data_IF_466970180406
#
_entry.id   IF_466970180406
#
_cell.length_a   1.000
_cell.length_b   1.000
_cell.length_c   1.000
_cell.angle_alpha   90.00
_cell.angle_beta   90.00
_cell.angle_gamma   90.00
#
_symmetry.space_group_name_H-M   'P 1'
#
loop_
_entity.id
_entity.type
_entity.pdbx_description
1 polymer ?
#
# COMPACT_ATOMS: atom_id res chain seq x y z
N UNK A 1 -20.07 31.19 -4.32
CA UNK A 1 -18.94 30.29 -4.23
C UNK A 1 -19.55 29.36 -5.02
N UNK A 2 -18.36 28.28 -5.35
CA UNK A 2 -18.50 26.82 -6.28
C UNK A 2 -19.28 26.00 -5.46
N UNK A 3 -20.00 25.89 -4.68
CA UNK A 3 -20.74 25.15 -3.82
C UNK A 3 -22.14 25.71 -3.80
N UNK A 4 -22.98 24.83 -3.96
CA UNK A 4 -24.68 25.52 -3.60
C UNK A 4 -24.35 25.54 -2.21
N UNK A 5 -25.31 25.30 -1.27
CA UNK A 5 -26.00 25.43 -0.26
C UNK A 5 -26.55 23.84 -0.54
N UNK A 6 -27.03 23.42 1.17
CA UNK A 6 -26.80 22.00 1.24
C UNK A 6 -28.71 21.92 1.70
N UNK A 7 -28.72 20.87 0.12
CA UNK A 7 -30.25 20.46 -0.56
C UNK A 7 -30.49 19.29 0.93
N UNK A 8 -31.45 19.51 1.42
CA UNK A 8 -31.91 18.30 1.70
C UNK A 8 -32.70 17.52 0.93
N UNK A 9 -32.17 16.40 0.46
CA UNK A 9 -33.03 14.89 -0.22
C UNK A 9 -34.39 15.05 0.40
N UNK A 10 -35.48 15.18 -0.20
CA UNK A 10 -37.13 15.18 0.82
C UNK A 10 -37.21 13.67 1.25
N UNK A 11 -37.64 13.39 1.93
CA UNK A 11 -38.26 12.04 2.44
C UNK A 11 -37.50 10.38 2.09
N UNK A 12 -35.50 10.78 2.09
CA UNK A 12 -34.75 9.94 2.19
C UNK A 12 -33.95 10.49 3.78
N UNK A 13 -34.25 9.32 4.48
CA UNK A 13 -33.26 9.23 5.67
C UNK A 13 -32.73 8.04 5.85
N UNK A 14 -31.51 7.71 6.59
CA UNK A 14 -30.53 6.91 6.41
C UNK A 14 -30.02 6.81 8.40
N UNK A 15 -30.17 5.91 8.70
CA UNK A 15 -29.06 5.22 9.96
C UNK A 15 -27.96 5.39 9.96
N UNK A 16 -27.03 5.25 8.72
CA UNK A 16 -25.77 4.65 8.37
C UNK A 16 -25.24 5.67 7.34
N UNK A 17 -24.03 5.61 6.75
CA UNK A 17 -23.44 6.38 5.80
C UNK A 17 -24.05 5.53 4.46
N UNK A 18 -24.29 6.67 3.51
CA UNK A 18 -25.06 6.39 2.05
C UNK A 18 -23.77 5.43 0.92
N UNK A 19 -23.78 4.91 0.22
CA UNK A 19 -22.90 4.75 -0.58
C UNK A 19 -23.48 4.72 -2.09
N UNK A 20 -22.60 5.69 -2.73
CA UNK A 20 -22.70 6.40 -4.25
C UNK A 20 -21.75 5.40 -5.37
N UNK A 21 -22.33 5.87 -6.32
CA UNK A 21 -21.57 5.44 -7.62
C UNK A 21 -21.74 6.11 -8.77
N UNK A 22 -21.84 6.52 -10.02
CA UNK A 22 -21.73 6.94 -10.89
C UNK A 22 -22.23 5.89 -12.16
N UNK A 23 -23.08 5.97 -12.45
CA UNK A 23 -23.64 5.21 -13.50
C UNK A 23 -24.51 5.76 -14.88
N UNK A 24 -24.23 5.52 -16.09
CA UNK A 24 -24.92 5.42 -17.02
C UNK A 24 -25.42 7.13 -16.95
N UNK A 25 -24.85 7.63 -16.77
CA UNK A 25 -25.46 9.59 -16.44
C UNK A 25 -25.78 9.74 -15.47
N UNK A 26 -25.87 9.00 -14.20
CA UNK A 26 -26.34 9.54 -13.18
C UNK A 26 -25.43 8.97 -12.17
N UNK A 27 -25.55 10.21 -10.82
CA UNK A 27 -25.21 9.34 -9.70
C UNK A 27 -26.24 8.81 -9.20
N UNK A 28 -25.64 7.60 -8.50
CA UNK A 28 -26.70 6.41 -7.84
C UNK A 28 -26.50 6.58 -6.66
N UNK A 29 -27.62 6.56 -5.68
CA UNK A 29 -27.06 6.33 -4.17
C UNK A 29 -27.91 5.22 -3.55
N UNK A 30 -27.27 3.85 -2.76
CA UNK A 30 -27.85 3.07 -1.72
C UNK A 30 -27.47 3.51 -0.65
N UNK A 31 -28.61 3.45 0.53
CA UNK A 31 -28.50 3.41 1.72
C UNK A 31 -29.77 2.95 2.31
N UNK A 32 -28.99 2.16 3.91
CA UNK A 32 -30.36 1.72 4.55
C UNK A 32 -31.53 2.64 4.92
N UNK A 33 -32.80 2.08 5.40
CA UNK A 33 -33.58 2.76 6.14
C UNK A 33 -33.41 3.38 7.34
N UNK A 34 -34.02 4.80 7.86
CA UNK A 34 -34.15 4.96 9.08
C UNK A 34 -33.86 4.24 10.60
N UNK A 35 -34.71 3.46 10.58
CA UNK A 35 -35.12 2.53 11.71
C UNK A 35 -35.21 1.36 11.19
N UNK A 36 -34.72 0.88 10.03
CA UNK A 36 -34.66 -0.73 9.00
C UNK A 36 -33.34 -1.01 8.84
N UNK A 37 -33.62 -2.39 8.19
CA UNK A 37 -32.44 -2.84 7.95
C UNK A 37 -32.14 -2.85 6.47
N UNK A 38 -33.67 -2.58 5.65
CA UNK A 38 -34.27 -2.64 4.43
C UNK A 38 -33.07 -1.60 3.42
N UNK A 39 -32.70 -1.80 2.85
CA UNK A 39 -31.86 -1.11 1.14
C UNK A 39 -33.05 -0.08 0.04
N UNK A 40 -32.79 1.04 0.01
CA UNK A 40 -33.12 2.06 -0.84
C UNK A 40 -32.32 2.60 -1.24
N UNK A 41 -33.12 2.88 -2.70
CA UNK A 41 -32.03 3.00 -4.05
C UNK A 41 -32.92 4.95 -5.02
N UNK A 42 -32.09 5.53 -4.65
CA UNK A 42 -32.47 7.03 -5.79
C UNK A 42 -31.61 7.12 -6.52
N UNK A 43 -31.63 8.13 -7.75
CA UNK A 43 -30.25 8.35 -8.71
C UNK A 43 -30.66 10.12 -8.43
N UNK A 44 -30.02 10.69 -8.78
CA UNK A 44 -29.22 12.24 -9.38
C UNK A 44 -28.86 12.38 -10.70
N UNK A 45 -29.16 13.46 -11.31
CA UNK A 45 -29.55 13.43 -12.93
C UNK A 45 -28.64 14.91 -13.24
N UNK A 46 -28.18 15.79 -12.11
CA UNK A 46 -27.47 16.35 -12.23
C UNK A 46 -28.23 17.74 -11.89
N UNK A 47 -29.92 17.57 -11.65
CA UNK A 47 -30.47 18.33 -11.19
C UNK A 47 -31.32 18.41 -10.05
N UNK A 48 -32.40 16.58 -10.16
CA UNK A 48 -33.01 16.51 -8.97
C UNK A 48 -32.81 15.05 -8.53
N UNK A 49 -33.20 14.69 -7.61
CA UNK A 49 -33.27 13.31 -6.89
C UNK A 49 -34.26 12.74 -7.19
N UNK A 50 -34.42 11.18 -7.89
CA UNK A 50 -35.80 10.70 -7.77
C UNK A 50 -36.07 10.26 -7.08
N UNK A 51 -37.56 9.74 -6.45
CA UNK A 51 -38.27 8.77 -5.29
C UNK A 51 -37.27 8.06 -5.15
N UNK A 52 -37.33 8.16 -3.42
CA UNK A 52 -36.55 6.75 -3.11
C UNK A 52 -37.19 5.14 -3.08
N UNK A 53 -36.70 4.06 -4.06
CA UNK A 53 -37.09 3.33 -4.31
C UNK A 53 -36.68 1.97 -3.22
N UNK A 54 -37.67 1.37 -2.31
CA UNK A 54 -36.94 0.04 -1.79
C UNK A 54 -36.47 -1.10 -2.58
N UNK A 55 -35.60 -1.51 -2.29
CA UNK A 55 -34.68 -2.51 -2.71
C UNK A 55 -35.73 -3.96 -2.27
N UNK A 56 -36.34 -4.57 -3.03
CA UNK A 56 -37.09 -5.65 -2.62
C UNK A 56 -36.36 -6.79 -2.13
N UNK A 57 -36.01 -7.60 -1.13
CA UNK A 57 -35.68 -8.42 -0.56
C UNK A 57 -34.56 -8.03 0.05
N UNK A 58 -33.79 -6.90 -0.05
CA UNK A 58 -32.77 -6.73 0.51
C UNK A 58 -32.23 -6.07 1.46
N UNK A 59 -31.96 -6.44 2.53
CA UNK A 59 -31.20 -5.97 3.94
C UNK A 59 -29.83 -6.02 4.42
N UNK A 60 -29.40 -4.73 4.94
CA UNK A 60 -28.04 -4.64 5.35
C UNK A 60 -28.07 -4.01 6.97
N UNK A 61 -27.26 -4.98 7.59
CA UNK A 61 -26.90 -4.52 9.09
C UNK A 61 -25.79 -2.91 8.84
N UNK A 62 -25.27 -3.28 7.79
CA UNK A 62 -23.66 -2.17 7.61
C UNK A 62 -24.04 -1.65 6.35
N UNK A 63 -23.36 -0.40 6.41
CA UNK A 63 -23.50 0.80 5.04
C UNK A 63 -22.93 -0.40 3.82
N UNK A 64 -24.13 -0.92 2.59
CA UNK A 64 -23.78 -1.56 1.42
C UNK A 64 -21.92 -0.55 0.82
N UNK A 65 -21.97 -1.43 0.06
CA UNK A 65 -20.58 -0.96 -1.27
C UNK A 65 -21.32 -0.83 -2.49
N UNK A 66 -20.76 -0.24 -3.27
CA UNK A 66 -21.54 0.24 -5.24
C UNK A 66 -20.23 0.78 -5.53
N UNK A 67 -20.25 0.18 -6.62
CA UNK A 67 -18.86 -0.34 -7.30
C UNK A 67 -19.89 -0.24 -8.76
N UNK A 68 -19.53 0.19 -10.42
CA UNK A 68 -19.68 0.06 -11.79
C UNK A 68 -18.83 -1.04 -12.15
N UNK A 69 -19.15 -2.15 -12.71
CA UNK A 69 -18.11 -2.83 -13.57
C UNK A 69 -19.42 -3.83 -14.30
N UNK A 70 -18.62 -4.06 -16.10
CA UNK A 70 -19.52 -5.02 -16.70
C UNK A 70 -20.63 -4.23 -17.24
N UNK A 71 -20.82 -3.18 -17.51
CA UNK A 71 -22.02 -2.20 -17.77
C UNK A 71 -22.97 -1.60 -17.02
N UNK A 72 -22.81 -2.36 -15.66
CA UNK A 72 -23.72 -2.63 -14.32
C UNK A 72 -23.39 -1.92 -13.34
N UNK A 73 -24.24 -1.38 -12.50
CA UNK A 73 -24.21 -0.90 -11.06
C UNK A 73 -23.75 -2.22 -10.40
N UNK A 74 -22.83 -2.47 -9.25
CA UNK A 74 -23.01 -3.94 -8.31
C UNK A 74 -22.89 -3.26 -7.32
N UNK A 75 -23.98 -3.87 -6.16
CA UNK A 75 -24.10 -3.87 -4.49
C UNK A 75 -23.85 -5.15 -3.72
N UNK A 76 -22.45 -4.76 -3.05
CA UNK A 76 -22.34 -5.42 -2.36
C UNK A 76 -22.19 -5.36 -0.93
N UNK A 77 -23.64 -5.93 0.12
CA UNK A 77 -23.82 -5.85 1.61
C UNK A 77 -23.69 -7.30 2.31
N UNK A 78 -23.75 -6.71 3.85
CA UNK A 78 -23.93 -7.96 4.87
C UNK A 78 -25.05 -8.25 5.04
N UNK A 79 -25.56 -9.31 5.44
CA UNK A 79 -27.25 -9.87 5.64
C UNK A 79 -27.46 -9.32 6.98
N UNK A 80 -29.30 -9.17 7.36
CA UNK A 80 -29.56 -8.48 7.97
C UNK A 80 -29.17 -8.59 9.35
N UNK A 81 -28.86 -9.98 9.53
CA UNK A 81 -28.63 -10.29 10.99
C UNK A 81 -27.40 -11.43 11.06
N UNK A 82 -26.53 -11.63 9.87
CA UNK A 82 -25.92 -12.66 9.43
C UNK A 82 -24.50 -11.63 8.95
N UNK A 83 -23.05 -12.32 8.97
CA UNK A 83 -22.12 -11.93 8.67
C UNK A 83 -21.69 -11.85 7.05
N UNK A 84 -22.75 -12.60 6.30
CA UNK A 84 -22.66 -13.34 5.67
C UNK A 84 -22.66 -11.86 4.39
N UNK A 85 -21.69 -12.42 2.89
CA UNK A 85 -22.08 -11.01 1.75
C UNK A 85 -22.61 -11.14 1.12
N UNK A 86 -23.49 -10.57 0.70
CA UNK A 86 -24.49 -10.63 -0.53
C UNK A 86 -24.26 -9.81 -1.80
N UNK A 87 -24.39 -10.29 -2.80
CA UNK A 87 -24.14 -9.60 -4.24
C UNK A 87 -25.31 -9.63 -5.16
N UNK A 88 -25.72 -8.11 -5.27
CA UNK A 88 -27.23 -7.95 -6.65
C UNK A 88 -26.25 -6.90 -7.90
N UNK A 89 -26.88 -6.99 -8.62
CA UNK A 89 -26.82 -5.79 -9.57
C UNK A 89 -27.58 -4.73 -10.15
N UNK A 90 -27.82 -4.41 -10.70
CA UNK A 90 -28.96 -2.73 -11.28
C UNK A 90 -28.17 -3.44 -12.64
N UNK A 91 -29.62 -3.20 -13.60
CA UNK A 91 -29.28 -3.41 -14.65
C UNK A 91 -29.44 -1.54 -15.68
N UNK A 92 -29.71 -0.75 -15.07
CA UNK A 92 -29.96 0.43 -15.75
C UNK A 92 -31.85 0.62 -15.54
N UNK A 93 -32.72 -0.48 -15.38
CA UNK A 93 -33.67 -0.64 -15.19
C UNK A 93 -34.21 -1.31 -14.15
N UNK A 94 -33.60 -2.45 -13.23
CA UNK A 94 -34.03 -2.73 -12.34
C UNK A 94 -33.08 -3.93 -11.62
N UNK A 95 -32.82 -4.25 -10.03
CA UNK A 95 -32.36 -4.91 -9.79
C UNK A 95 -32.37 -6.32 -9.61
N UNK A 96 -30.91 -6.69 -9.86
CA UNK A 96 -31.26 -8.57 -9.54
C UNK A 96 -32.18 -9.42 -8.15
N UNK A 97 -32.47 -10.37 -8.36
CA UNK A 97 -32.24 -11.18 -6.77
C UNK A 97 -30.86 -10.88 -6.57
N UNK A 98 -31.10 -10.91 -4.72
CA UNK A 98 -29.93 -11.21 -3.96
C UNK A 98 -29.16 -12.35 -3.65
N UNK A 99 -27.76 -12.43 -4.27
CA UNK A 99 -26.99 -14.15 -3.89
C UNK A 99 -26.41 -13.97 -2.69
N UNK A 100 -26.14 -14.33 -2.12
CA UNK A 100 -24.86 -15.04 -1.30
C UNK A 100 -24.02 -15.16 -1.83
N UNK A 101 -22.64 -14.47 -1.19
CA UNK A 101 -21.51 -14.93 -1.90
C UNK A 101 -20.87 -16.18 -1.13
N UNK A 102 -20.57 -17.20 -2.20
CA UNK A 102 -20.07 -18.56 -1.33
C UNK A 102 -19.07 -18.12 0.08
N UNK A 103 -19.06 -18.80 1.24
CA UNK A 103 -17.27 -18.95 1.80
C UNK A 103 -17.38 -17.40 2.10
N UNK A 104 -17.93 -16.33 2.22
CA UNK A 104 -17.58 -15.12 2.32
C UNK A 104 -18.32 -14.45 3.31
N UNK A 105 -17.68 -13.72 4.51
CA UNK A 105 -18.40 -13.32 5.45
C UNK A 105 -17.13 -12.42 6.43
N UNK A 106 -18.08 -10.93 6.32
CA UNK A 106 -17.24 -9.69 7.73
C UNK A 106 -18.19 -9.33 8.03
N UNK A 107 -17.32 -8.87 9.34
CA UNK A 107 -18.06 -7.90 10.69
C UNK A 107 -18.35 -6.61 10.63
N UNK A 108 -17.84 -6.14 9.26
CA UNK A 108 -17.91 -4.75 8.52
C UNK A 108 -18.32 -4.09 7.27
N UNK A 109 -18.66 -3.08 6.78
CA UNK A 109 -18.94 -3.20 5.81
C UNK A 109 -17.77 -3.23 4.69
N UNK A 110 -18.23 -4.15 3.83
CA UNK A 110 -17.01 -4.36 2.24
C UNK A 110 -17.24 -3.29 1.67
N UNK A 111 -16.12 -3.14 0.89
CA UNK A 111 -15.44 -2.48 -0.32
C UNK A 111 -15.11 -2.49 -1.59
N UNK A 112 -15.47 -2.28 -2.58
CA UNK A 112 -15.62 -2.62 -4.01
C UNK A 112 -14.94 -1.39 -4.77
N UNK A 113 -14.53 -2.02 -5.64
CA UNK A 113 -13.65 -1.10 -6.67
C UNK A 113 -13.63 -2.14 -7.91
N UNK A 114 -13.62 -1.67 -9.19
CA UNK A 114 -13.39 -2.06 -10.55
C UNK A 114 -11.73 -1.23 -11.08
N UNK A 115 -11.38 -2.50 -11.32
CA UNK A 115 -9.79 -2.71 -11.88
C UNK A 115 -9.40 -3.78 -12.57
N UNK A 116 -8.27 -3.67 -13.71
CA UNK A 116 -8.28 -4.64 -14.51
C UNK A 116 -9.06 -5.91 -15.46
N UNK A 117 -10.46 -4.93 -15.52
CA UNK A 117 -11.46 -5.95 -16.07
C UNK A 117 -12.26 -6.23 -15.14
N UNK A 118 -12.10 -6.47 -14.01
CA UNK A 118 -13.18 -7.30 -13.05
C UNK A 118 -13.51 -6.10 -11.59
N UNK A 119 -14.03 -6.91 -10.88
CA UNK A 119 -14.82 -6.36 -9.69
C UNK A 119 -14.08 -6.74 -8.58
N UNK A 120 -13.27 -5.84 -7.75
CA UNK A 120 -12.63 -6.45 -6.66
C UNK A 120 -13.40 -5.94 -5.29
N UNK A 121 -13.69 -6.96 -4.55
CA UNK A 121 -14.43 -6.87 -3.18
C UNK A 121 -12.99 -6.83 -2.13
N UNK A 122 -13.10 -6.16 -1.27
CA UNK A 122 -12.31 -6.37 0.37
C UNK A 122 -13.23 -6.22 1.40
N UNK A 123 -12.66 -7.12 2.23
CA UNK A 123 -13.60 -7.05 3.71
C UNK A 123 -12.71 -7.69 4.77
N UNK A 124 -13.36 -7.54 6.11
CA UNK A 124 -12.36 -8.19 6.97
C UNK A 124 -13.11 -9.59 6.76
N UNK A 125 -12.39 -10.41 8.24
CA UNK A 125 -13.00 -11.63 8.42
C UNK A 125 -14.27 -11.51 9.79
N UNK A 126 -15.07 -12.41 9.60
CA UNK A 126 -16.33 -12.26 10.23
C UNK A 126 -16.22 -12.48 12.05
N UNK A 127 -15.19 -13.33 12.37
CA UNK A 127 -14.64 -13.42 13.02
C UNK A 127 -12.99 -12.86 14.13
N UNK A 128 -12.45 -12.04 12.73
CA UNK A 128 -10.90 -11.50 13.02
C UNK A 128 -10.58 -10.23 11.98
N UNK A 129 -9.70 -9.30 12.51
CA UNK A 129 -9.46 -8.54 12.04
C UNK A 129 -8.79 -8.56 10.50
N UNK A 130 -8.41 -9.88 9.82
CA UNK A 130 -7.75 -10.68 8.75
C UNK A 130 -8.92 -9.47 7.58
N UNK A 131 -8.02 -8.90 6.42
CA UNK A 131 -7.96 -8.48 5.19
C UNK A 131 -8.17 -9.83 4.73
N UNK A 132 -9.32 -9.83 3.64
CA UNK A 132 -9.82 -10.64 3.01
C UNK A 132 -10.20 -9.83 1.17
N UNK A 133 -9.92 -10.46 0.53
CA UNK A 133 -9.12 -10.21 -1.27
C UNK A 133 -10.50 -11.58 -1.74
N UNK A 134 -11.53 -10.91 -2.85
CA UNK A 134 -11.68 -11.53 -4.05
C UNK A 134 -12.11 -10.86 -5.41
N UNK A 135 -12.12 -11.33 -6.34
CA UNK A 135 -13.07 -10.58 -7.50
C UNK A 135 -13.51 -11.51 -8.41
N UNK A 136 -14.79 -10.06 -8.67
CA UNK A 136 -15.85 -11.15 -9.84
C UNK A 136 -15.11 -10.71 -11.07
N UNK A 137 -15.60 -11.61 -12.23
CA UNK A 137 -14.99 -11.84 -13.34
C UNK A 137 -16.36 -11.70 -14.01
N UNK A 138 -17.30 -11.12 -14.05
CA UNK A 138 -18.66 -11.15 -14.93
C UNK A 138 -19.44 -12.02 -14.47
N UNK A 139 -18.61 -13.20 -13.92
CA UNK A 139 -20.14 -14.73 -13.91
C UNK A 139 -19.96 -15.50 -12.56
N UNK A 140 -18.55 -15.65 -11.95
CA UNK A 140 -18.47 -15.63 -10.49
C UNK A 140 -17.44 -14.91 -9.84
N UNK A 141 -17.63 -15.27 -8.39
CA UNK A 141 -16.39 -14.82 -7.19
C UNK A 141 -15.44 -15.79 -7.79
N UNK A 142 -14.26 -15.12 -7.05
CA UNK A 142 -13.18 -16.10 -7.17
C UNK A 142 -12.91 -16.81 -5.53
N UNK A 143 -12.48 -17.84 -5.01
CA UNK A 143 -12.81 -18.12 -3.79
C UNK A 143 -11.82 -16.99 -2.79
N UNK A 144 -11.80 -16.67 -1.54
CA UNK A 144 -11.69 -15.68 -0.84
C UNK A 144 -10.18 -15.86 -0.16
N UNK A 145 -9.23 -15.32 -0.81
CA UNK A 145 -7.41 -14.99 -0.65
C UNK A 145 -7.21 -13.40 0.56
N UNK A 146 -6.97 -14.34 1.63
CA UNK A 146 -6.35 -13.83 2.71
C UNK A 146 -4.92 -12.85 2.12
N UNK A 147 -4.97 -11.83 2.16
CA UNK A 147 -3.83 -10.46 2.20
C UNK A 147 -2.96 -10.76 3.04
N UNK A 148 -1.48 -11.34 3.24
CA UNK A 148 -1.25 -11.75 3.76
C UNK A 148 -0.44 -10.29 4.76
N UNK A 149 -0.35 -10.40 6.11
CA UNK A 149 0.20 -9.62 6.98
C UNK A 149 -0.37 -8.21 7.03
N UNK A 150 -2.15 -8.38 6.29
CA UNK A 150 -2.55 -7.19 6.36
C UNK A 150 -3.55 -7.40 7.41
N UNK A 151 -3.80 -6.25 8.49
CA UNK A 151 -5.56 -6.23 9.27
C UNK A 151 -5.77 -5.12 9.55
N UNK A 152 -6.97 -4.89 9.76
CA UNK A 152 -7.51 -4.06 10.22
C UNK A 152 -8.83 -3.98 11.48
N UNK A 153 -9.18 -2.86 12.18
CA UNK A 153 -10.40 -2.92 12.92
C UNK A 153 -11.26 -2.44 12.40
N UNK A 154 -11.35 -1.29 10.92
CA UNK A 154 -12.52 -0.52 10.61
C UNK A 154 -12.36 -0.96 9.33
N UNK A 155 -13.67 -0.82 8.46
CA UNK A 155 -13.87 -1.34 7.16
C UNK A 155 -12.64 -0.72 6.17
N UNK A 156 -11.97 -1.45 5.28
CA UNK A 156 -10.94 -1.08 4.24
C UNK A 156 -11.77 0.16 3.23
N UNK A 157 -10.71 0.96 2.69
CA UNK A 157 -11.56 2.07 1.52
C UNK A 157 -10.28 1.31 0.51
N UNK A 158 -11.06 1.29 -0.96
CA UNK A 158 -10.62 0.74 -1.96
C UNK A 158 -10.59 1.92 -3.16
N UNK A 159 -9.93 2.28 -3.95
CA UNK A 159 -9.85 3.38 -4.89
C UNK A 159 -9.19 2.85 -6.22
N UNK A 160 -9.70 3.00 -7.42
CA UNK A 160 -8.59 2.50 -9.16
C UNK A 160 -8.08 3.56 -9.77
N UNK A 161 -6.56 3.77 -9.15
CA UNK A 161 -6.08 5.21 -9.69
C UNK A 161 -4.37 4.45 -10.35
N UNK A 162 -3.91 5.02 -11.17
CA UNK A 162 -3.08 5.46 -12.31
C UNK A 162 -2.61 3.54 -12.68
N UNK A 163 -3.63 3.05 -12.43
CA UNK A 163 -3.85 1.42 -13.39
C UNK A 163 -3.19 0.96 -12.21
N UNK A 164 -3.86 0.98 -11.17
CA UNK A 164 -3.43 0.37 -9.81
C UNK A 164 -4.65 0.23 -9.00
N UNK A 165 -4.85 -0.51 -8.40
CA UNK A 165 -5.76 -0.70 -7.15
C UNK A 165 -5.38 -0.41 -5.59
N UNK A 166 -5.96 0.82 -5.37
CA UNK A 166 -5.11 1.04 -4.37
C UNK A 166 -6.26 0.91 -3.07
N UNK A 167 -5.59 0.13 -1.72
CA UNK A 167 -6.44 0.25 -0.39
C UNK A 167 -5.56 0.91 0.69
N UNK A 168 -6.61 1.70 1.35
CA UNK A 168 -6.33 2.09 2.94
C UNK A 168 -7.14 1.60 4.14
N UNK A 169 -6.68 1.15 4.92
CA UNK A 169 -7.37 1.11 5.93
C UNK A 169 -6.37 1.08 7.54
N UNK A 170 -7.38 0.99 8.35
CA UNK A 170 -6.54 1.15 10.01
C UNK A 170 -5.65 0.25 10.39
N UNK A 171 -4.89 0.08 11.49
CA UNK A 171 -3.86 -1.08 11.78
C UNK A 171 -5.11 -1.94 12.73
N UNK A 172 -4.43 -3.19 13.22
CA UNK A 172 -5.01 -3.95 13.89
C UNK A 172 -5.75 -3.84 15.28
N UNK A 173 -5.06 -3.13 15.46
CA UNK A 173 -5.73 -2.49 16.86
C UNK A 173 -4.94 -1.24 17.23
N UNK A 174 -4.32 -0.63 16.09
CA UNK A 174 -3.95 1.00 16.39
C UNK A 174 -4.71 1.95 15.79
N UNK A 175 -4.91 2.96 15.43
CA UNK A 175 -5.40 3.91 14.47
C UNK A 175 -4.51 4.45 13.60
N UNK A 176 -3.28 4.05 13.48
CA UNK A 176 -2.73 4.24 12.44
C UNK A 176 -2.83 3.76 11.15
N UNK A 177 -2.89 4.62 10.06
CA UNK A 177 -3.24 4.50 8.64
C UNK A 177 -2.49 3.97 7.72
N UNK A 178 -2.68 2.70 7.07
CA UNK A 178 -1.97 1.75 6.38
C UNK A 178 -2.25 1.93 4.72
N UNK A 179 -1.68 1.70 3.98
CA UNK A 179 -1.61 1.40 2.32
C UNK A 179 -0.77 -0.03 2.01
N UNK A 180 -1.93 -0.30 0.80
CA UNK A 180 -0.67 -1.44 -0.07
C UNK A 180 -1.75 -1.38 -1.69
N UNK A 181 -1.01 -1.83 -2.45
CA UNK A 181 -1.53 -1.71 -3.85
C UNK A 181 -1.19 -3.00 -4.40
N UNK A 182 -2.56 -3.01 -5.05
CA UNK A 182 -3.01 -4.11 -5.60
C UNK A 182 -2.53 -4.22 -7.11
N UNK A 183 -1.14 -4.97 -8.22
CA UNK A 183 -0.79 -4.63 -9.18
C UNK A 183 -1.62 -5.69 -10.72
N UNK A 184 -2.56 -6.13 -9.87
CA UNK A 184 -2.95 -7.59 -10.65
C UNK A 184 -2.91 -8.89 -10.29
N UNK A 185 -1.46 -9.01 -9.63
CA UNK A 185 -1.59 -10.33 -9.47
C UNK A 185 -1.33 -10.30 -8.14
N UNK A 186 -0.20 -9.61 -6.93
CA UNK A 186 -0.02 -9.28 -5.82
C UNK A 186 -0.75 -8.18 -5.16
N UNK A 187 -0.47 -8.02 -3.69
CA UNK A 187 -0.70 -6.90 -2.88
C UNK A 187 0.59 -7.04 -2.22
N UNK A 188 1.29 -5.74 -2.56
CA UNK A 188 2.38 -4.91 -2.19
C UNK A 188 2.53 -5.56 -0.47
N UNK A 189 3.70 -5.03 0.25
CA UNK A 189 3.90 -5.07 1.56
C UNK A 189 2.69 -3.98 2.08
N UNK A 190 2.03 -4.06 3.24
CA UNK A 190 1.69 -2.93 4.29
C UNK A 190 2.27 -1.87 4.34
N UNK A 191 1.97 -0.55 4.23
CA UNK A 191 3.17 0.39 4.06
C UNK A 191 2.03 1.34 5.23
N UNK A 192 2.71 1.36 6.41
CA UNK A 192 1.97 2.29 7.63
C UNK A 192 2.39 4.04 7.31
N UNK A 193 1.43 4.86 6.63
CA UNK A 193 1.11 6.26 6.25
C UNK A 193 1.76 6.69 7.41
N UNK A 194 3.22 7.79 7.52
CA UNK A 194 4.07 8.51 8.19
C UNK A 194 2.91 9.60 8.80
N UNK A 195 2.48 9.87 10.28
CA UNK A 195 1.78 10.38 10.69
C UNK A 195 0.31 10.78 10.35
N UNK A 196 0.03 10.16 9.93
CA UNK A 196 -1.52 9.67 9.84
C UNK A 196 -2.35 8.49 10.17
N UNK A 197 -2.76 9.47 11.32
CA UNK A 197 -4.24 8.44 12.30
C UNK A 197 -5.55 8.86 12.12
N UNK A 198 -6.54 8.00 12.62
CA UNK A 198 -7.74 7.89 12.51
C UNK A 198 -8.87 6.96 13.21
N UNK A 199 -9.00 7.84 13.55
CA UNK A 199 -10.27 6.82 14.70
C UNK A 199 -11.65 5.92 14.46
N UNK A 200 -11.52 6.23 12.56
CA UNK A 200 -12.61 6.52 11.92
C UNK A 200 -12.03 5.22 10.71
N UNK A 201 -12.52 4.59 9.55
CA UNK A 201 -12.30 4.05 8.51
C UNK A 201 -12.08 5.57 7.17
N UNK A 202 -10.82 5.53 7.04
CA UNK A 202 -10.54 6.44 5.94
C UNK A 202 -11.50 6.44 4.57
N UNK A 203 -11.44 7.83 3.90
CA UNK A 203 -12.20 7.44 2.58
C UNK A 203 -11.15 7.89 1.36
N UNK A 204 -11.45 6.89 0.10
CA UNK A 204 -10.88 7.74 -0.71
C UNK A 204 -11.31 8.55 -2.30
N UNK A 205 -10.84 9.03 -2.66
CA UNK A 205 -11.29 9.51 -3.55
C UNK A 205 -10.25 9.80 -4.98
N UNK A 206 -10.73 10.33 -6.34
CA UNK A 206 -10.03 10.54 -7.22
C UNK A 206 -9.77 12.29 -7.56
N UNK A 207 -9.40 12.50 -7.75
CA UNK A 207 -9.24 14.14 -7.92
C UNK A 207 -8.31 14.35 -8.85
N UNK A 208 -8.75 15.40 -10.13
CA UNK A 208 -7.40 15.58 -10.52
C UNK A 208 -6.71 14.30 -11.11
N UNK A 209 -5.15 14.49 -11.44
CA UNK A 209 -4.41 13.42 -10.91
C UNK A 209 -3.80 12.62 -10.39
N UNK A 210 -4.16 12.63 -9.03
CA UNK A 210 -4.12 12.02 -7.46
C UNK A 210 -5.32 11.42 -6.77
N UNK A 211 -4.51 10.46 -6.23
CA UNK A 211 -5.21 9.65 -5.29
C UNK A 211 -5.43 10.70 -3.78
N UNK A 212 -6.58 11.01 -3.54
CA UNK A 212 -6.84 11.90 -2.59
C UNK A 212 -7.70 11.01 -1.20
N UNK A 213 -7.13 11.08 0.34
CA UNK A 213 -7.27 10.79 1.09
C UNK A 213 -8.23 11.42 2.12
N UNK A 214 -9.01 11.31 2.85
CA UNK A 214 -9.84 12.33 4.03
C UNK A 214 -9.86 11.03 5.01
N UNK A 215 -10.07 11.60 6.26
CA UNK A 215 -10.09 10.63 7.42
C UNK A 215 -10.52 11.57 8.55
N UNK A 216 -10.67 11.21 9.96
CA UNK A 216 -11.38 11.90 11.11
C UNK A 216 -9.57 11.77 11.90
N UNK A 217 -9.38 12.97 12.66
CA UNK A 217 -8.45 12.83 13.38
C UNK A 217 -8.25 11.48 14.53
N UNK A 218 -7.32 11.21 15.01
CA UNK A 218 -6.70 10.33 16.15
C UNK A 218 -8.21 10.48 17.18
N UNK A 219 -7.66 12.35 18.02
CA UNK A 219 -8.18 12.36 19.03
C UNK A 219 -9.31 13.40 18.98
N UNK A 220 -9.28 13.48 17.89
CA UNK A 220 -10.33 15.24 17.53
C UNK A 220 -11.32 14.66 16.60
N UNK A 221 -11.96 15.74 16.64
CA UNK A 221 -13.48 15.80 15.22
C UNK A 221 -13.07 16.07 13.83
N UNK A 222 -11.62 16.42 14.23
CA UNK A 222 -11.32 17.48 12.67
C UNK A 222 -10.92 16.28 11.58
N UNK A 223 -11.53 17.09 10.31
CA UNK A 223 -10.84 16.25 8.85
C UNK A 223 -9.93 16.45 8.53
N UNK A 224 -8.90 15.51 7.95
CA UNK A 224 -7.54 15.45 7.58
C UNK A 224 -8.00 15.02 6.14
N UNK A 225 -6.47 16.33 5.35
CA UNK A 225 -6.82 16.07 4.29
C UNK A 225 -5.20 15.53 3.97
N UNK A 226 -5.13 14.64 3.23
CA UNK A 226 -3.40 14.21 2.32
C UNK A 226 -3.95 13.69 0.84
N UNK A 227 -2.96 14.13 -0.03
CA UNK A 227 -3.29 13.21 -1.42
C UNK A 227 -1.96 12.28 -1.81
N UNK A 228 -1.41 11.69 -2.88
CA UNK A 228 -0.93 10.94 -3.51
C UNK A 228 -0.99 11.02 -4.86
N UNK A 229 0.18 10.71 -5.72
CA UNK A 229 0.18 11.20 -7.59
C UNK A 229 -0.04 8.83 -7.74
N UNK A 230 0.02 8.17 -6.44
CA UNK A 230 -0.18 7.07 -6.89
C UNK A 230 0.85 6.32 -7.36
N UNK A 231 1.80 7.02 -7.51
CA UNK A 231 2.94 5.90 -8.33
C UNK A 231 4.00 5.58 -7.00
N UNK A 232 4.76 4.44 -7.14
CA UNK A 232 5.37 3.65 -5.82
C UNK A 232 7.11 3.56 -7.23
N UNK A 233 7.94 4.24 -6.27
CA UNK A 233 8.85 4.26 -6.91
C UNK A 233 9.80 2.88 -6.22
N UNK A 234 10.09 1.73 -7.42
CA UNK A 234 10.64 0.98 -7.24
C UNK A 234 12.55 0.38 -7.30
N UNK A 235 13.02 0.35 -5.75
CA UNK A 235 14.06 0.00 -6.01
C UNK A 235 14.62 -1.40 -6.29
N UNK A 236 15.40 -1.91 -7.22
CA UNK A 236 15.31 -3.13 -7.65
C UNK A 236 16.99 -4.07 -6.83
N UNK A 237 16.47 -4.84 -6.43
CA UNK A 237 18.25 -4.83 -5.35
C UNK A 237 18.29 -6.38 -6.11
N UNK A 238 20.12 -6.94 -6.38
CA UNK A 238 20.65 -7.99 -6.40
C UNK A 238 21.48 -8.72 -4.99
N UNK A 239 21.03 -9.52 -4.54
CA UNK A 239 21.91 -9.75 -3.24
C UNK A 239 22.88 -10.75 -3.94
N UNK A 240 24.42 -10.42 -3.43
CA UNK A 240 25.16 -11.13 -3.33
C UNK A 240 26.00 -11.58 -2.05
N UNK A 241 25.72 -12.92 -1.50
CA UNK A 241 26.00 -13.50 -0.42
C UNK A 241 27.69 -14.14 -0.38
N UNK A 242 28.74 -13.46 0.07
CA UNK A 242 29.91 -14.18 -0.04
C UNK A 242 30.02 -15.04 0.99
N UNK A 243 29.35 -13.90 2.54
CA UNK A 243 29.83 -14.32 3.58
C UNK A 243 28.17 -14.19 4.02
N UNK A 244 27.47 -15.41 4.98
CA UNK A 244 26.14 -14.57 5.87
C UNK A 244 26.48 -14.42 6.93
N UNK A 245 25.78 -13.29 6.89
CA UNK A 245 25.75 -12.09 7.65
C UNK A 245 25.29 -12.58 9.43
N UNK A 246 25.46 -11.54 10.19
CA UNK A 246 25.09 -12.22 11.29
C UNK A 246 23.51 -11.83 11.62
N UNK A 247 23.25 -10.55 11.26
CA UNK A 247 22.01 -10.81 10.97
C UNK A 247 21.04 -10.86 9.57
N UNK A 248 20.52 -11.91 9.79
CA UNK A 248 19.82 -12.30 8.49
C UNK A 248 19.35 -11.49 7.25
N UNK A 249 20.37 -11.71 6.14
CA UNK A 249 19.29 -10.90 5.09
C UNK A 249 17.92 -10.56 4.49
N UNK A 250 17.02 -11.30 5.06
CA UNK A 250 15.59 -11.45 5.41
C UNK A 250 15.19 -10.35 6.20
N UNK A 251 15.79 -10.41 8.10
CA UNK A 251 15.42 -9.24 8.39
C UNK A 251 15.79 -7.98 8.37
N UNK A 252 17.22 -7.31 6.97
CA UNK A 252 17.72 -6.60 6.79
C UNK A 252 16.73 -5.89 5.61
N UNK A 253 16.25 -7.10 5.18
CA UNK A 253 15.23 -7.10 3.56
C UNK A 253 13.95 -6.40 4.12
N UNK A 254 12.95 -6.55 5.16
CA UNK A 254 11.98 -6.27 5.70
C UNK A 254 12.01 -5.44 6.00
N UNK A 255 13.37 -4.91 6.87
CA UNK A 255 13.60 -3.40 7.72
C UNK A 255 13.33 -2.10 6.88
N UNK A 256 14.56 -2.40 5.29
CA UNK A 256 14.46 -1.68 4.58
C UNK A 256 13.41 -1.47 3.59
N UNK A 257 12.57 -2.63 3.84
CA UNK A 257 10.91 -2.52 2.95
C UNK A 257 10.18 -1.48 3.51
N UNK A 258 10.19 -1.67 4.99
CA UNK A 258 9.52 -0.59 6.01
C UNK A 258 9.49 0.60 5.62
N UNK A 259 11.25 0.96 6.13
CA UNK A 259 11.70 2.55 6.25
C UNK A 259 11.21 3.10 4.88
N UNK A 260 11.46 2.48 3.84
CA UNK A 260 11.94 3.33 2.00
C UNK A 260 9.76 2.98 1.56
N UNK A 261 9.16 2.00 2.28
CA UNK A 261 7.80 2.26 1.80
C UNK A 261 7.46 3.86 2.28
N UNK A 262 8.03 3.88 3.88
CA UNK A 262 7.46 5.08 4.51
C UNK A 262 7.57 6.42 3.59
N UNK A 263 8.27 6.47 2.17
CA UNK A 263 8.37 6.91 1.35
C UNK A 263 7.84 7.13 -0.33
N UNK A 264 6.82 5.89 -0.12
CA UNK A 264 6.60 5.29 -2.05
C UNK A 264 7.46 4.69 -2.02
N UNK A 265 8.60 4.14 -2.01
CA UNK A 265 9.42 3.12 -2.42
C UNK A 265 8.92 1.28 -2.16
N UNK A 266 9.18 0.94 -3.46
CA UNK A 266 8.98 -0.72 -3.35
C UNK A 266 10.65 -1.20 -3.21
N UNK A 267 10.76 -2.01 -2.44
CA UNK A 267 11.77 -2.88 -2.44
C UNK A 267 11.86 -4.03 -3.23
N UNK A 268 11.99 -4.76 -4.41
CA UNK A 268 12.49 -5.85 -4.97
C UNK A 268 13.76 -6.59 -5.27
N UNK A 269 13.34 -7.73 -4.73
CA UNK A 269 14.70 -8.55 -4.51
C UNK A 269 14.62 -9.41 -6.28
N UNK A 270 15.90 -9.08 -7.32
CA UNK A 270 15.57 -9.67 -8.41
C UNK A 270 16.27 -10.94 -8.30
N UNK A 271 17.66 -10.77 -7.55
CA UNK A 271 18.55 -12.03 -7.97
C UNK A 271 18.52 -12.18 -6.37
N UNK A 272 19.41 -13.41 -5.80
CA UNK A 272 19.98 -13.42 -4.70
C UNK A 272 20.66 -14.85 -4.84
N UNK A 273 22.00 -14.71 -5.08
CA UNK A 273 23.19 -15.46 -4.49
C UNK A 273 23.88 -15.79 -4.15
N UNK A 274 24.73 -16.78 -3.81
CA UNK A 274 25.63 -16.90 -3.39
C UNK A 274 26.82 -16.91 -4.51
N UNK A 275 28.04 -16.28 -3.94
CA UNK A 275 29.42 -15.69 -4.36
C UNK A 275 30.21 -16.58 -3.51
N UNK A 276 31.46 -17.63 -4.69
CA UNK A 276 32.55 -18.13 -4.03
C UNK A 276 33.80 -17.11 -4.23
N UNK A 277 34.12 -16.72 -3.64
CA UNK A 277 35.45 -15.38 -3.94
C UNK A 277 35.85 -15.19 -2.45
N UNK A 278 36.95 -16.26 -2.13
CA UNK A 278 37.07 -16.29 -0.82
C UNK A 278 38.47 -15.52 -0.44
N UNK A 279 39.21 -14.95 -1.68
CA UNK A 279 39.99 -13.53 -1.91
C UNK A 279 39.27 -12.18 -1.47
N UNK A 280 37.79 -11.95 -1.72
CA UNK A 280 37.20 -11.31 -1.38
C UNK A 280 36.11 -11.01 -0.25
N UNK A 281 36.26 -11.69 0.87
CA UNK A 281 35.58 -11.77 2.06
C UNK A 281 35.92 -11.05 2.68
N UNK A 282 37.46 -10.65 2.38
CA UNK A 282 37.48 -9.17 3.50
C UNK A 282 38.06 -7.78 2.31
N UNK A 283 36.89 -7.03 2.23
CA UNK A 283 37.33 -5.97 0.78
C UNK A 283 37.72 -4.54 1.73
N UNK A 284 38.89 -4.43 0.64
CA UNK A 284 39.14 -2.68 0.82
C UNK A 284 38.50 -2.04 -0.15
N UNK A 285 37.81 -0.82 0.75
CA UNK A 285 36.91 -0.13 0.56
C UNK A 285 37.40 1.44 0.48
N UNK A 286 39.13 1.35 0.77
CA UNK A 286 39.87 2.44 0.85
C UNK A 286 38.60 3.48 2.08
N UNK A 287 38.58 4.88 1.57
CA UNK A 287 37.69 5.97 2.44
C UNK A 287 36.33 5.86 2.45
N UNK A 288 35.83 4.77 1.71
CA UNK A 288 34.80 4.83 1.17
C UNK A 288 33.56 6.28 0.70
N UNK A 289 34.61 6.65 0.08
CA UNK A 289 33.88 8.03 -0.36
C UNK A 289 33.50 8.44 -1.96
N UNK A 290 31.97 8.55 -2.44
CA UNK A 290 31.43 8.51 -3.11
C UNK A 290 32.73 9.01 -4.51
N UNK A 291 32.35 8.22 -5.61
CA UNK A 291 33.20 8.28 -6.30
C UNK A 291 34.59 7.71 -6.61
N UNK A 292 35.09 7.32 -5.34
CA UNK A 292 36.41 6.84 -5.46
C UNK A 292 36.30 5.02 -5.16
N UNK A 293 36.43 3.94 -5.99
CA UNK A 293 37.13 3.12 -5.52
C UNK A 293 37.73 2.24 -5.42
N UNK A 294 38.27 1.29 -4.93
CA UNK A 294 39.63 0.84 -4.52
C UNK A 294 39.48 -0.71 -6.25
N UNK A 295 40.49 -0.75 -6.19
CA UNK A 295 41.06 -2.98 -6.93
C UNK A 295 39.83 -3.34 -6.60
N UNK A 296 39.77 -3.82 -5.72
CA UNK A 296 38.79 -4.90 -5.04
C UNK A 296 37.32 -4.68 -5.21
N UNK A 297 36.60 -3.64 -5.14
CA UNK A 297 35.54 -3.25 -5.00
C UNK A 297 35.19 -3.38 -6.46
N UNK A 298 36.33 -2.91 -7.59
CA UNK A 298 36.33 -2.75 -9.25
C UNK A 298 35.90 -4.65 -9.20
N UNK A 299 36.57 -5.02 -8.57
CA UNK A 299 36.46 -6.76 -8.59
C UNK A 299 35.41 -7.28 -8.36
N UNK A 300 35.17 -7.04 -7.33
CA UNK A 300 33.53 -7.21 -6.71
C UNK A 300 32.46 -7.13 -7.79
N UNK A 301 31.97 -5.92 -7.66
CA UNK A 301 31.03 -5.25 -8.60
C UNK A 301 30.88 -5.23 -9.90
N UNK A 302 32.18 -6.50 -10.40
CA UNK A 302 31.88 -7.09 -11.77
C UNK A 302 30.85 -8.29 -12.09
N UNK A 303 30.69 -8.89 -10.37
CA UNK A 303 29.77 -10.32 -10.17
C UNK A 303 28.42 -9.61 -10.15
N UNK A 304 27.98 -8.60 -10.66
CA UNK A 304 26.40 -8.49 -10.95
C UNK A 304 25.40 -9.59 -11.01
N UNK A 305 26.08 -10.50 -12.41
CA UNK A 305 25.22 -11.81 -12.67
C UNK A 305 23.60 -11.37 -12.55
N UNK A 306 23.04 -11.55 -13.28
CA UNK A 306 21.21 -11.06 -14.08
C UNK A 306 20.93 -9.99 -13.15
N UNK A 307 21.84 -8.87 -13.86
CA UNK A 307 21.16 -7.22 -13.14
C UNK A 307 21.53 -6.71 -14.17
N UNK A 308 19.95 -5.88 -14.02
CA UNK A 308 20.14 -5.15 -14.94
C UNK A 308 20.68 -3.58 -14.49
N UNK A 309 21.25 -2.23 -15.38
CA UNK A 309 22.17 -1.29 -15.14
C UNK A 309 21.44 -0.45 -13.86
N UNK A 310 20.21 -0.77 -13.99
CA UNK A 310 19.68 0.16 -12.82
C UNK A 310 19.63 -0.52 -11.65
N UNK A 311 19.56 -2.28 -11.15
CA UNK A 311 19.49 -2.38 -10.11
C UNK A 311 20.68 -2.22 -9.21
N UNK A 312 20.56 -2.26 -7.67
CA UNK A 312 21.25 -1.82 -6.98
C UNK A 312 22.10 -3.67 -6.13
N UNK A 313 23.13 -3.81 -6.99
CA UNK A 313 24.48 -4.79 -5.95
C UNK A 313 24.47 -4.87 -4.65
N UNK A 314 23.78 -5.47 -3.75
CA UNK A 314 24.11 -5.52 -2.77
C UNK A 314 24.78 -6.39 -2.20
N UNK A 315 26.66 -6.65 -1.73
CA UNK A 315 27.53 -7.44 -1.12
C UNK A 315 27.48 -7.87 -0.04
N UNK A 316 27.21 -9.01 0.52
CA UNK A 316 27.26 -9.63 2.16
C UNK A 316 28.87 -10.11 2.24
N UNK A 317 29.75 -9.42 2.41
CA UNK A 317 30.94 -9.92 3.19
C UNK A 317 31.23 -10.14 4.30
N UNK A 318 32.64 -10.85 4.81
CA UNK A 318 32.86 -10.78 6.25
C UNK A 318 33.25 -9.48 6.88
N UNK A 319 33.89 -8.54 6.07
CA UNK A 319 34.50 -7.45 6.93
C UNK A 319 35.31 -6.16 5.66
N UNK A 320 35.09 -5.16 5.68
CA UNK A 320 35.84 -4.24 4.91
C UNK A 320 37.15 -3.87 5.46
N UNK A 321 37.99 -3.23 4.81
CA UNK A 321 39.28 -2.72 4.91
C UNK A 321 39.13 -1.01 4.39
N UNK A 322 39.47 0.13 5.23
CA UNK A 322 39.48 -0.06 6.44
C UNK A 322 38.36 -0.34 7.02
N UNK A 323 37.93 -1.05 8.57
CA UNK A 323 36.66 -1.35 9.42
C UNK A 323 35.09 -0.42 9.43
N UNK A 324 34.52 -0.69 8.16
CA UNK A 324 33.14 -0.01 8.10
C UNK A 324 32.28 -0.93 8.37
N UNK A 325 31.15 -0.67 8.60
CA UNK A 325 29.70 -1.64 8.69
C UNK A 325 29.07 -1.93 7.35
N UNK A 326 29.38 -1.06 6.30
CA UNK A 326 29.25 -1.23 4.98
C UNK A 326 29.93 -0.08 4.33
N UNK A 327 30.17 0.26 2.84
CA UNK A 327 30.09 0.64 2.40
C UNK A 327 29.45 0.96 0.26
N UNK A 328 28.95 2.16 0.43
CA UNK A 328 28.14 2.69 -0.97
C UNK A 328 28.68 3.03 -2.34
N UNK A 329 30.45 3.42 -1.74
CA UNK A 329 31.04 3.85 -3.00
C UNK A 329 31.10 2.59 -4.11
N UNK A 330 30.73 3.16 -5.14
CA UNK A 330 30.37 2.18 -6.42
C UNK A 330 31.38 2.92 -8.01
N UNK A 331 31.62 2.32 -9.11
CA UNK A 331 32.25 2.93 -10.15
C UNK A 331 30.51 3.54 -11.03
N UNK A 332 30.90 4.44 -11.90
CA UNK A 332 29.57 5.42 -12.56
C UNK A 332 29.18 4.08 -13.59
N UNK A 333 27.56 4.15 -13.16
CA UNK A 333 26.69 3.22 -13.51
C UNK A 333 26.79 1.84 -13.06
N UNK A 334 27.56 1.22 -12.41
CA UNK A 334 27.14 0.38 -11.29
C UNK A 334 26.95 0.31 -10.11
N UNK A 335 25.37 0.76 -9.88
CA UNK A 335 25.15 1.11 -8.36
C UNK A 335 25.14 -0.19 -8.00
N UNK A 336 25.93 -0.36 -6.59
CA UNK A 336 26.28 -1.21 -5.64
C UNK A 336 26.65 -0.66 -4.43
N UNK A 337 26.97 -1.57 -3.06
CA UNK A 337 27.20 -1.04 -2.00
C UNK A 337 28.09 -2.77 -1.41
N UNK A 338 28.75 -2.70 -0.39
CA UNK A 338 29.01 -3.74 0.55
C UNK A 338 28.63 -3.50 2.15
N UNK A 339 28.12 -4.97 2.38
CA UNK A 339 27.73 -4.68 3.92
C UNK A 339 28.55 -5.56 4.65
N UNK A 340 29.12 -5.31 5.70
CA UNK A 340 30.03 -6.44 6.02
C UNK A 340 28.96 -7.32 7.31
N UNK A 341 29.85 -8.45 8.05
CA UNK A 341 28.61 -9.47 8.02
C UNK A 341 28.63 -9.22 9.28
N UNK A 342 28.89 -8.46 10.24
CA UNK A 342 28.73 -7.70 11.62
C UNK A 342 27.82 -6.89 11.92
N UNK A 343 27.41 -6.55 10.49
CA UNK A 343 26.67 -4.92 10.81
C UNK A 343 25.10 -4.77 10.94
N UNK A 344 25.11 -4.09 11.28
CA UNK A 344 23.42 -3.86 12.00
C UNK A 344 22.33 -4.21 11.01
N UNK A 345 20.84 -3.99 11.69
CA UNK A 345 19.85 -4.71 10.65
C UNK A 345 19.48 -3.32 9.68
N UNK A 346 20.10 -2.18 10.00
CA UNK A 346 19.54 -1.12 9.26
C UNK A 346 20.93 -0.58 7.93
N UNK A 347 21.28 -1.21 8.63
CA UNK A 347 22.90 -1.29 7.81
C UNK A 347 22.62 -1.11 6.10
N UNK A 348 22.32 -2.22 5.49
CA UNK A 348 21.82 -2.11 4.10
C UNK A 348 20.79 -1.46 3.47
N UNK A 349 19.92 -1.31 4.17
CA UNK A 349 19.08 0.21 3.97
C UNK A 349 20.14 1.43 3.66
N UNK A 350 20.76 1.68 4.61
CA UNK A 350 21.23 2.62 5.22
C UNK A 350 22.51 2.97 3.59
N UNK A 351 23.31 1.83 3.29
CA UNK A 351 23.86 1.39 2.13
C UNK A 351 23.51 2.27 0.77
N UNK A 352 22.05 1.25 0.52
CA UNK A 352 21.40 1.46 -0.62
C UNK A 352 20.64 2.89 -0.53
N UNK A 353 20.30 3.94 0.60
CA UNK A 353 20.33 5.02 0.58
C UNK A 353 21.69 5.67 0.00
N UNK A 354 22.95 5.75 0.47
CA UNK A 354 23.81 6.08 -0.41
C UNK A 354 23.80 6.01 -1.95
N UNK A 355 24.02 4.89 -2.36
CA UNK A 355 23.71 4.69 -3.64
C UNK A 355 22.41 5.43 -4.03
N UNK A 356 21.49 5.39 -3.73
CA UNK A 356 19.93 6.75 -3.93
C UNK A 356 20.76 7.91 -3.96
N UNK A 357 21.49 8.42 -3.63
CA UNK A 357 22.11 9.78 -3.73
C UNK A 357 21.67 10.44 -2.02
N UNK A 358 21.57 9.56 -0.99
CA UNK A 358 21.19 10.19 0.56
C UNK A 358 22.58 10.41 1.10
N UNK A 359 22.67 11.32 1.88
CA UNK A 359 24.08 12.21 2.51
C UNK A 359 23.72 11.80 3.95
N UNK A 360 24.75 11.63 4.78
CA UNK A 360 24.44 11.57 6.14
C UNK A 360 24.01 12.53 6.93
N UNK A 361 22.77 12.58 7.94
CA UNK A 361 22.75 13.17 9.00
C UNK A 361 23.39 12.99 10.57
N UNK A 362 23.04 14.17 11.17
CA UNK A 362 23.24 14.12 12.49
C UNK A 362 22.14 14.15 13.41
N UNK A 363 21.52 12.54 13.05
CA UNK A 363 20.09 12.45 13.45
C UNK A 363 20.07 10.93 14.09
N UNK A 364 19.80 10.45 14.69
CA UNK A 364 19.46 9.13 15.62
C UNK A 364 18.62 8.86 14.94
N UNK A 365 17.68 9.08 15.12
CA UNK A 365 16.01 8.78 14.87
C UNK A 365 15.77 8.31 13.13
N UNK A 366 16.88 8.83 12.36
CA UNK A 366 16.81 8.55 11.21
C UNK A 366 17.98 7.82 10.04
N UNK A 367 17.27 7.24 9.42
CA UNK A 367 18.55 6.39 8.40
C UNK A 367 19.43 6.15 8.46
N UNK A 368 19.32 7.74 7.51
CA UNK A 368 21.02 8.49 7.01
C UNK A 368 21.95 8.55 8.10
N UNK A 369 21.48 8.28 9.76
CA UNK A 369 22.51 8.85 10.56
C UNK A 369 23.78 8.36 10.26
N UNK A 370 24.66 9.72 10.79
CA UNK A 370 25.88 9.44 10.07
C UNK A 370 26.38 8.90 11.75
N UNK A 371 26.27 9.23 12.50
CA UNK A 371 26.91 8.42 14.16
C UNK A 371 26.88 6.68 14.08
N UNK A 372 26.63 6.12 12.97
CA UNK A 372 26.41 4.67 12.99
C UNK A 372 25.29 4.08 13.05
N UNK A 373 24.76 3.24 12.29
CA UNK A 373 23.36 2.54 12.20
C UNK A 373 23.19 1.86 13.66
N UNK A 374 24.35 1.09 14.36
CA UNK A 374 24.06 0.87 15.66
C UNK A 374 23.44 1.89 16.69
N UNK A 375 23.49 3.12 16.45
CA UNK A 375 23.06 3.97 17.40
C UNK A 375 21.75 4.82 17.16
N UNK A 376 20.74 3.82 16.07
CA UNK A 376 19.11 4.15 15.81
C UNK A 376 18.41 3.61 16.95
N UNK A 377 17.58 5.42 17.45
CA UNK A 377 16.66 4.95 18.84
C UNK A 377 15.18 5.30 18.06
N UNK A 378 14.94 5.55 17.13
CA UNK A 378 13.62 5.70 16.66
C UNK A 378 13.30 4.44 15.79
N UNK A 379 13.16 3.13 16.03
CA UNK A 379 13.09 1.34 14.74
C UNK A 379 11.13 1.50 14.87
N UNK A 380 11.07 1.49 13.31
CA UNK A 380 12.07 2.03 12.40
C UNK A 380 12.68 3.28 12.19
N UNK A 381 13.44 3.68 11.93
CA UNK A 381 13.88 4.74 11.88
C UNK A 381 13.36 5.47 10.37
N UNK A 382 13.51 6.87 10.62
CA UNK A 382 12.45 8.07 9.41
C UNK A 382 13.30 7.75 8.02
N UNK A 383 12.98 8.18 7.01
CA UNK A 383 13.57 9.16 6.17
C UNK A 383 12.03 10.47 6.15
N UNK A 384 13.36 11.64 5.74
CA UNK A 384 12.41 12.74 5.01
C UNK A 384 11.90 13.34 3.75
N UNK A 385 10.84 13.82 3.75
CA UNK A 385 10.45 13.88 2.38
C UNK A 385 11.22 14.34 1.34
N UNK A 386 12.29 15.42 1.37
CA UNK A 386 13.58 15.50 1.08
C UNK A 386 14.53 14.38 0.24
N UNK A 387 14.72 13.48 1.67
CA UNK A 387 15.78 11.94 1.22
C UNK A 387 14.09 11.28 0.31
N UNK A 388 13.33 11.39 0.03
CA UNK A 388 12.24 10.22 -0.77
C UNK A 388 12.32 10.88 -2.17
N UNK A 389 12.23 12.32 -2.53
CA UNK A 389 12.50 13.05 -3.75
C UNK A 389 13.93 12.69 -4.02
N UNK A 390 14.82 12.80 -3.51
CA UNK A 390 16.47 12.62 -3.80
C UNK A 390 16.86 11.09 -4.10
N UNK A 391 15.95 10.19 -3.60
CA UNK A 391 15.93 8.50 -3.89
C UNK A 391 14.97 8.35 -5.08
N UNK A 392 13.96 9.53 -5.65
CA UNK A 392 13.34 9.37 -6.64
C UNK A 392 13.88 9.72 -8.23
N UNK A 393 15.09 10.68 -7.96
CA UNK A 393 15.74 11.46 -8.66
C UNK A 393 17.09 10.69 -9.31
N UNK A 394 17.39 9.80 -8.28
CA UNK A 394 18.49 8.64 -8.55
C UNK A 394 18.94 8.37 -9.77
N UNK A 395 17.86 7.73 -10.60
CA UNK A 395 18.06 6.70 -12.05
C UNK A 395 18.59 5.84 -11.72
N UNK A 396 18.13 4.98 -10.21
CA UNK A 396 18.04 4.12 -10.11
C UNK A 396 17.02 3.54 -9.38
N UNK A 397 16.11 4.21 -9.00
CA UNK A 397 14.83 3.80 -8.72
C UNK A 397 13.65 3.85 -10.31
N UNK A 398 12.81 2.99 -10.24
CA UNK A 398 11.98 2.69 -11.80
C UNK A 398 10.40 3.45 -11.42
N UNK A 399 9.88 3.66 -12.35
CA UNK A 399 8.19 3.49 -11.43
C UNK A 399 7.35 2.99 -12.30
#
# INVERSE_FOLDING_TARGET
MPWTSNVKIPNQKSKASPAMAFFRGRTHMVHLGNSSNDIWHSTFDGTRWTTNVKIPGQKSKASPALATFGGRLHMVHLGSSSNDIWHSTFDGRQWSTNVKIPNQSSKRAPALASFGGRLHMVHLGSSSNNIWHSNFNGTRWTPNVKIPDQKSKASPALATFGGRLHMVHLGNTSNNIWYSIFNGTEWTPNIKIPNQSSKRAPALAIFGRRLHMVHLGNSTNNIWHSSSDGVLSVVRLGLKVLVTPTISVNTMLRDMRTVYASRGFLVQVVNNERLNLPALTTVDVGQCRMGSVTAEQRQLFRNRNNLQRNDVAVYFVRATNPAFNGCAAHPNGVPACVVASGATRWTMGHEVGHVLGLNHVNNNNRLMTGNGTSNITNPPPDLTLGEGRTMADSGFSIE
#
